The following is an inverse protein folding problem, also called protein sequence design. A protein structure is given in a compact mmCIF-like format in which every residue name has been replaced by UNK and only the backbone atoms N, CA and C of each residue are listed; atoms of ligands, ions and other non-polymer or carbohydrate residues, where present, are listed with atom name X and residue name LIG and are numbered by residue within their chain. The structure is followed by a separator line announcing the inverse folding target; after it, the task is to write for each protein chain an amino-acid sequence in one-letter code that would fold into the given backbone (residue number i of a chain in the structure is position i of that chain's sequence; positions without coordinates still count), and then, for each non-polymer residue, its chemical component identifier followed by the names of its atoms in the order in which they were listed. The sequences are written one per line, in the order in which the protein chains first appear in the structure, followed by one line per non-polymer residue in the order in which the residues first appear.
data_IF_862997425849
#
_entry.id   IF_862997425849
#
_cell.length_a   1.000
_cell.length_b   1.000
_cell.length_c   1.000
_cell.angle_alpha   90.00
_cell.angle_beta   90.00
_cell.angle_gamma   90.00
#
_symmetry.space_group_name_H-M   'P 1'
#
loop_
_entity.id
_entity.type
_entity.pdbx_description
1 polymer ?
#
# COMPACT_ATOMS: atom_id res chain seq x y z
N UNK A 1 8.17 -26.25 -3.64
CA UNK A 1 7.01 -25.46 -2.57
C UNK A 1 8.39 -24.17 -2.28
N UNK A 2 7.72 -23.19 -2.95
CA UNK A 2 7.85 -21.49 -2.89
C UNK A 2 7.17 -21.07 -1.62
N UNK A 3 8.04 -20.69 -1.01
CA UNK A 3 7.37 -19.51 0.36
C UNK A 3 7.15 -18.11 0.09
N UNK A 4 6.75 -17.99 -1.14
CA UNK A 4 6.33 -16.49 -1.76
C UNK A 4 4.92 -17.04 -2.30
N UNK A 5 4.34 -16.62 -1.69
CA UNK A 5 2.72 -16.72 -1.84
C UNK A 5 2.28 -15.29 -1.25
N UNK A 6 1.18 -14.75 -2.02
CA UNK A 6 0.00 -14.01 -1.62
C UNK A 6 -0.63 -14.43 -0.25
N UNK A 7 -0.35 -13.60 0.75
CA UNK A 7 -0.96 -13.66 2.07
C UNK A 7 -2.48 -14.18 1.86
N UNK A 8 -3.64 -13.41 1.85
CA UNK A 8 -4.60 -13.69 1.03
C UNK A 8 -4.51 -15.08 -0.06
N UNK A 9 -4.88 -16.41 -0.13
CA UNK A 9 -5.18 -16.96 -1.11
C UNK A 9 -5.85 -16.67 -2.12
N UNK A 10 -7.11 -15.87 -1.55
CA UNK A 10 -8.33 -15.43 -2.59
C UNK A 10 -8.48 -14.36 -3.08
N UNK A 11 -7.74 -13.15 -1.93
CA UNK A 11 -7.75 -11.52 -2.62
C UNK A 11 -6.55 -11.49 -3.44
N UNK A 12 -5.66 -11.89 -2.88
CA UNK A 12 -4.05 -11.17 -3.35
C UNK A 12 -3.49 -12.40 -4.52
N UNK A 13 -4.54 -13.42 -4.93
CA UNK A 13 -3.99 -14.13 -5.71
C UNK A 13 -4.08 -13.76 -7.34
N UNK A 14 -3.04 -14.13 -8.15
CA UNK A 14 -3.11 -13.34 -9.87
C UNK A 14 -2.01 -14.23 -10.45
N UNK A 15 -2.82 -14.98 -11.75
CA UNK A 15 -2.07 -15.64 -12.20
C UNK A 15 -0.80 -15.20 -12.87
N UNK A 16 0.25 -15.08 -12.61
CA UNK A 16 1.42 -14.59 -13.21
C UNK A 16 1.85 -14.79 -14.37
N UNK A 17 1.41 -16.02 -14.51
CA UNK A 17 1.71 -17.19 -16.39
C UNK A 17 0.77 -16.11 -17.66
N UNK A 18 -0.74 -15.75 -17.05
CA UNK A 18 -1.99 -15.26 -17.76
C UNK A 18 -1.41 -13.64 -17.76
N UNK A 19 -1.36 -13.41 -16.94
CA UNK A 19 -0.34 -11.58 -16.77
C UNK A 19 0.36 -11.30 -17.38
N UNK A 20 1.13 -12.26 -17.44
CA UNK A 20 2.79 -12.31 -18.26
C UNK A 20 2.36 -12.46 -19.88
N UNK A 21 1.79 -13.20 -19.90
CA UNK A 21 1.20 -13.74 -21.85
C UNK A 21 0.32 -12.49 -22.03
N UNK A 22 -0.81 -12.19 -21.59
CA UNK A 22 -1.88 -10.83 -22.10
C UNK A 22 -1.02 -9.45 -22.05
N UNK A 23 -0.16 -9.32 -20.76
CA UNK A 23 -0.18 -8.20 -21.09
C UNK A 23 1.68 -7.76 -20.67
N UNK A 24 2.38 -8.51 -20.88
CA UNK A 24 4.30 -7.75 -21.02
C UNK A 24 4.64 -8.25 -19.74
N UNK A 25 3.74 -8.31 -18.77
CA UNK A 25 4.43 -7.96 -17.28
C UNK A 25 5.37 -9.24 -16.82
N UNK A 26 6.53 -8.43 -16.23
CA UNK A 26 7.25 -9.98 -15.87
C UNK A 26 7.75 -9.62 -14.41
N UNK A 27 7.98 -10.98 -13.47
CA UNK A 27 8.31 -11.30 -12.41
C UNK A 27 9.57 -11.34 -12.13
N UNK A 28 10.23 -11.21 -11.03
CA UNK A 28 11.36 -11.28 -10.70
C UNK A 28 11.07 -11.46 -8.91
N UNK A 29 11.47 -12.49 -8.65
CA UNK A 29 11.32 -12.97 -7.46
C UNK A 29 12.66 -13.51 -6.47
N UNK A 30 12.31 -12.38 -5.82
CA UNK A 30 13.98 -12.32 -5.14
C UNK A 30 13.61 -12.96 -3.51
N UNK A 31 14.51 -13.80 -2.59
CA UNK A 31 14.18 -14.15 -1.37
C UNK A 31 14.40 -13.48 -0.22
N UNK A 32 13.28 -13.09 0.73
CA UNK A 32 13.18 -12.49 1.74
C UNK A 32 14.11 -11.75 2.43
N UNK A 33 15.43 -13.37 2.46
CA UNK A 33 16.58 -13.70 2.68
C UNK A 33 17.67 -12.97 2.47
N UNK A 34 17.29 -12.36 0.99
CA UNK A 34 18.21 -11.77 0.52
C UNK A 34 18.05 -10.05 1.09
N UNK A 35 16.78 -9.54 0.83
CA UNK A 35 16.79 -8.23 1.43
C UNK A 35 17.03 -8.29 3.21
N UNK A 36 16.97 -9.11 3.65
CA UNK A 36 17.28 -9.44 5.55
C UNK A 36 18.64 -8.86 5.28
N UNK A 37 19.32 -9.56 4.63
CA UNK A 37 20.84 -10.03 4.77
C UNK A 37 21.39 -8.30 4.05
N UNK A 38 21.11 -7.80 2.97
CA UNK A 38 21.30 -6.49 2.32
C UNK A 38 21.20 -5.98 3.36
N UNK A 39 20.82 -5.12 4.23
CA UNK A 39 20.15 -4.03 5.02
C UNK A 39 21.28 -4.16 5.69
N UNK A 40 22.12 -5.03 5.94
CA UNK A 40 23.14 -4.79 6.78
C UNK A 40 24.43 -5.30 5.94
N UNK A 41 25.87 -4.35 6.57
CA UNK A 41 26.93 -4.59 6.06
C UNK A 41 27.23 -6.10 5.77
N UNK A 42 28.39 -6.27 4.54
CA UNK A 42 28.87 -8.08 4.24
C UNK A 42 29.29 -8.36 5.26
N UNK A 43 28.97 -9.20 5.86
CA UNK A 43 29.68 -10.74 7.01
C UNK A 43 30.72 -10.81 6.05
N UNK A 44 31.69 -11.25 6.63
CA UNK A 44 32.76 -11.92 5.89
C UNK A 44 32.70 -13.36 6.90
N UNK A 45 32.28 -13.95 7.49
CA UNK A 45 31.62 -15.36 7.77
C UNK A 45 30.59 -15.46 6.97
N UNK A 46 30.09 -15.45 6.10
CA UNK A 46 28.98 -15.79 4.74
C UNK A 46 29.43 -15.98 4.28
N UNK A 47 28.71 -16.81 3.08
CA UNK A 47 29.42 -17.04 2.12
C UNK A 47 28.95 -16.35 0.85
N UNK A 48 28.79 -15.62 0.52
CA UNK A 48 28.41 -14.21 -0.65
C UNK A 48 28.46 -14.83 -2.13
N UNK A 49 28.87 -15.80 -2.33
CA UNK A 49 28.55 -16.46 -3.56
C UNK A 49 27.85 -17.49 -3.60
N UNK A 50 26.12 -17.71 -3.28
CA UNK A 50 25.08 -17.74 -3.68
C UNK A 50 24.90 -17.40 -5.44
N UNK A 51 24.66 -18.51 -6.11
CA UNK A 51 24.37 -18.14 -7.40
C UNK A 51 23.23 -17.22 -7.57
N UNK A 52 23.58 -16.52 -8.56
CA UNK A 52 21.80 -15.57 -9.11
C UNK A 52 21.54 -14.16 -7.47
N UNK A 53 22.37 -14.21 -6.38
CA UNK A 53 22.20 -13.24 -5.60
C UNK A 53 23.07 -12.44 -6.08
N UNK A 54 22.61 -10.71 -5.72
CA UNK A 54 23.28 -9.29 -5.97
C UNK A 54 24.16 -9.18 -4.90
N UNK A 55 25.24 -8.58 -4.56
CA UNK A 55 25.62 -8.08 -3.76
C UNK A 55 25.63 -6.83 -3.29
N UNK A 56 24.46 -6.36 -2.77
CA UNK A 56 23.89 -5.00 -2.71
C UNK A 56 23.86 -4.58 -1.04
N UNK A 57 24.27 -5.39 -0.17
CA UNK A 57 24.96 -4.74 1.23
C UNK A 57 25.14 -3.55 1.53
N UNK A 58 24.35 -3.18 2.35
CA UNK A 58 24.53 -1.18 3.13
C UNK A 58 25.60 -1.30 3.32
N UNK A 59 26.59 -0.48 2.83
CA UNK A 59 27.97 0.39 3.18
C UNK A 59 27.58 1.93 3.61
N UNK A 60 29.25 2.02 3.80
CA UNK A 60 28.68 3.39 4.84
C UNK A 60 28.65 4.50 4.28
N UNK A 61 28.72 4.90 2.67
CA UNK A 61 28.30 5.85 2.00
C UNK A 61 26.80 5.70 1.68
N UNK A 62 26.12 4.82 1.66
CA UNK A 62 24.98 4.17 1.73
C UNK A 62 23.89 5.06 3.21
N UNK A 63 25.01 4.48 4.26
CA UNK A 63 24.26 4.91 5.54
C UNK A 63 24.32 6.41 5.77
N UNK A 64 25.04 7.15 4.90
CA UNK A 64 25.06 8.66 4.67
C UNK A 64 23.60 8.87 4.57
N UNK A 65 23.26 8.89 3.30
CA UNK A 65 22.17 8.90 2.57
C UNK A 65 20.89 8.62 3.25
N UNK A 66 21.17 7.21 4.22
CA UNK A 66 19.93 6.61 4.89
C UNK A 66 19.51 8.19 5.89
N UNK A 67 20.51 8.46 6.70
CA UNK A 67 20.64 8.98 7.42
C UNK A 67 19.80 10.52 7.16
N UNK A 68 20.45 10.92 6.07
CA UNK A 68 20.06 12.63 5.63
C UNK A 68 18.36 11.90 5.37
N UNK A 69 18.02 11.03 4.79
CA UNK A 69 16.79 10.87 4.52
C UNK A 69 15.48 10.47 5.53
N UNK A 70 16.46 10.06 6.36
CA UNK A 70 15.77 9.82 7.90
C UNK A 70 15.33 11.16 8.76
N UNK A 71 16.50 12.12 8.76
CA UNK A 71 16.55 13.28 9.40
C UNK A 71 15.54 14.61 8.67
N UNK A 72 15.52 14.03 6.92
CA UNK A 72 14.85 15.10 6.81
C UNK A 72 13.07 14.66 6.37
N UNK A 73 12.84 13.24 7.02
CA UNK A 73 11.25 12.94 7.38
C UNK A 73 11.26 13.37 8.48
N UNK A 74 12.06 12.93 9.89
CA UNK A 74 11.57 13.42 10.78
C UNK A 74 11.39 15.06 11.09
N UNK A 75 12.48 15.96 10.56
CA UNK A 75 12.09 17.34 10.43
C UNK A 75 10.87 17.94 9.81
N UNK A 76 10.20 17.24 8.69
CA UNK A 76 9.50 17.80 8.22
C UNK A 76 8.17 17.03 8.51
N UNK A 77 8.34 16.24 9.52
CA UNK A 77 6.85 15.91 10.10
C UNK A 77 5.86 16.70 11.08
N UNK A 78 5.25 16.81 11.17
CA UNK A 78 3.70 17.52 11.96
C UNK A 78 4.56 16.72 13.46
N UNK A 79 4.56 15.46 13.73
CA UNK A 79 4.77 14.76 14.30
C UNK A 79 5.67 13.56 14.36
N UNK A 80 6.61 13.17 15.01
CA UNK A 80 7.63 12.20 15.29
C UNK A 80 7.08 11.02 16.39
N UNK A 81 6.42 10.33 16.64
CA UNK A 81 6.02 9.43 17.74
C UNK A 81 7.10 8.14 18.07
N UNK A 82 8.31 8.55 16.99
CA UNK A 82 9.14 7.57 17.41
C UNK A 82 10.34 7.29 17.68
N UNK A 83 11.12 6.91 18.03
CA UNK A 83 12.74 6.89 18.55
C UNK A 83 13.46 6.97 16.66
N UNK A 84 14.31 8.13 16.60
CA UNK A 84 15.04 8.36 15.63
C UNK A 84 15.57 6.92 14.79
N UNK A 85 16.25 6.09 15.86
CA UNK A 85 17.07 5.14 15.21
C UNK A 85 15.72 4.31 14.68
N UNK A 86 14.63 3.84 15.09
CA UNK A 86 14.03 3.02 14.50
C UNK A 86 13.39 3.87 12.90
N UNK A 87 13.38 5.18 13.10
CA UNK A 87 12.93 5.89 11.98
C UNK A 87 13.95 5.37 10.97
N UNK A 88 15.13 5.10 11.39
CA UNK A 88 16.29 5.30 9.80
C UNK A 88 16.68 3.23 9.75
N UNK A 89 16.34 2.85 10.50
CA UNK A 89 16.27 1.28 10.32
C UNK A 89 15.13 0.63 8.99
N UNK A 90 14.03 1.23 9.35
CA UNK A 90 12.55 1.77 8.34
C UNK A 90 13.40 2.05 6.93
N UNK A 91 13.87 3.06 7.39
CA UNK A 91 14.56 3.94 5.73
C UNK A 91 15.69 2.62 5.06
N UNK A 92 16.48 2.10 6.35
CA UNK A 92 17.63 1.54 5.93
C UNK A 92 16.89 0.15 4.99
N UNK A 93 15.85 -0.42 4.76
CA UNK A 93 15.09 -1.25 5.16
C UNK A 93 14.58 -0.78 3.41
N UNK A 94 14.10 0.19 3.30
CA UNK A 94 13.77 1.08 1.95
C UNK A 94 14.76 1.10 1.24
N UNK A 95 16.10 2.00 1.08
CA UNK A 95 17.27 1.82 0.57
C UNK A 95 17.67 0.56 -0.18
N UNK A 96 17.50 -0.56 0.91
CA UNK A 96 17.91 -1.51 -0.04
C UNK A 96 17.03 -2.22 -0.76
N UNK A 97 15.45 -2.12 -0.82
CA UNK A 97 14.67 -2.30 -1.60
C UNK A 97 15.17 -1.41 -2.86
N UNK A 98 15.05 -0.20 -2.75
CA UNK A 98 15.77 0.46 -3.85
C UNK A 98 16.73 -0.06 -4.72
N UNK A 99 18.08 -0.58 -3.58
CA UNK A 99 19.44 -0.98 -4.57
C UNK A 99 18.77 -2.32 -5.35
N UNK A 100 17.86 -3.12 -4.53
CA UNK A 100 17.32 -4.27 -5.35
C UNK A 100 16.68 -4.44 -7.04
N UNK A 101 15.35 -2.66 -6.68
CA UNK A 101 14.50 -2.77 -7.83
C UNK A 101 15.56 -2.45 -8.93
N UNK A 102 16.51 -1.78 -8.73
CA UNK A 102 17.61 -1.37 -9.71
C UNK A 102 18.16 -2.32 -10.45
N UNK A 103 18.65 -3.28 -9.44
CA UNK A 103 19.69 -4.20 -10.03
C UNK A 103 19.11 -5.22 -10.54
N UNK A 104 17.61 -5.44 -10.51
CA UNK A 104 16.32 -6.38 -10.87
C UNK A 104 15.96 -5.75 -12.34
N UNK A 105 16.11 -4.38 -12.56
CA UNK A 105 15.64 -3.63 -13.14
C UNK A 105 13.73 -3.58 -13.49
N UNK A 106 13.50 -3.91 -12.51
CA UNK A 106 12.24 -3.26 -11.99
C UNK A 106 11.58 -2.34 -11.61
N UNK A 107 10.61 -1.93 -12.09
CA UNK A 107 9.80 -0.48 -11.54
C UNK A 107 8.47 -0.82 -10.90
N UNK A 108 8.08 -1.87 -9.91
CA UNK A 108 7.35 -2.33 -8.76
C UNK A 108 7.62 -3.07 -7.95
N UNK A 109 7.13 -2.81 -6.90
CA UNK A 109 6.89 -3.72 -5.87
C UNK A 109 6.31 -4.41 -4.96
N UNK A 110 6.47 -5.73 -4.57
CA UNK A 110 5.54 -6.34 -3.17
C UNK A 110 6.37 -7.11 -2.84
N UNK A 111 5.71 -7.14 -1.23
CA UNK A 111 6.26 -8.20 -0.24
C UNK A 111 5.12 -8.98 0.60
N UNK A 112 5.82 -10.11 1.05
CA UNK A 112 4.28 -10.97 1.66
C UNK A 112 5.04 -10.05 3.50
N UNK A 113 4.08 -9.18 3.79
CA UNK A 113 4.48 -8.10 4.77
C UNK A 113 3.93 -9.01 5.75
N UNK A 114 2.38 -8.93 5.87
CA UNK A 114 1.73 -10.14 7.06
C UNK A 114 2.78 -11.22 7.70
N UNK A 115 3.19 -12.24 6.44
CA UNK A 115 4.35 -13.36 6.60
C UNK A 115 5.13 -12.92 7.84
N UNK A 116 6.28 -11.73 7.05
CA UNK A 116 7.29 -10.97 8.20
C UNK A 116 6.92 -10.56 9.32
N UNK A 117 5.24 -9.45 9.50
CA UNK A 117 5.52 -8.66 10.68
C UNK A 117 5.48 -9.66 11.68
N UNK A 118 4.26 -10.70 11.45
CA UNK A 118 3.92 -11.55 12.60
C UNK A 118 4.78 -12.60 12.81
N UNK A 119 6.50 -12.06 12.38
CA UNK A 119 7.48 -13.36 12.85
C UNK A 119 8.28 -12.48 13.49
N UNK A 120 9.19 -13.21 14.55
CA UNK A 120 10.45 -12.59 15.22
C UNK A 120 11.07 -11.93 14.11
N UNK A 121 11.06 -12.22 13.09
CA UNK A 121 12.11 -11.55 11.78
C UNK A 121 12.46 -10.01 12.15
N UNK A 122 11.32 -9.89 11.37
CA UNK A 122 11.11 -7.94 11.49
C UNK A 122 11.46 -7.38 12.84
N UNK A 123 10.73 -7.92 13.94
CA UNK A 123 11.31 -7.74 15.46
C UNK A 123 12.13 -7.68 15.83
N UNK A 124 13.17 -8.24 14.95
CA UNK A 124 14.77 -8.57 15.34
C UNK A 124 15.54 -7.36 14.65
N UNK A 125 14.89 -7.62 13.40
CA UNK A 125 15.53 -6.18 12.33
C UNK A 125 14.68 -4.68 12.62
N UNK A 126 13.63 -4.52 13.74
CA UNK A 126 13.20 -3.51 13.83
C UNK A 126 12.64 -2.53 12.94
N UNK A 127 12.21 -3.19 11.61
CA UNK A 127 11.89 -2.41 11.01
C UNK A 127 9.95 -3.14 10.47
N UNK A 128 9.90 -2.54 9.23
CA UNK A 128 8.59 -3.16 8.53
C UNK A 128 8.36 -2.28 7.39
N UNK A 129 7.55 -3.02 6.02
CA UNK A 129 7.57 -2.55 4.61
C UNK A 129 6.95 -1.62 4.52
N UNK A 130 5.92 -1.11 5.41
CA UNK A 130 5.21 -0.07 5.62
C UNK A 130 5.57 1.24 4.65
N UNK A 131 6.61 1.72 5.76
CA UNK A 131 7.23 2.98 4.47
C UNK A 131 7.59 2.97 3.36
N UNK A 132 8.27 1.60 3.34
CA UNK A 132 8.54 1.20 1.34
C UNK A 132 7.74 1.67 0.93
N UNK A 133 6.62 0.88 1.07
CA UNK A 133 5.30 1.09 0.42
C UNK A 133 4.77 2.35 -0.01
N UNK A 134 5.05 3.43 0.84
CA UNK A 134 4.68 4.61 0.54
C UNK A 134 5.28 5.64 -0.07
N UNK A 135 6.86 5.87 0.26
CA UNK A 135 8.24 5.78 -0.42
C UNK A 135 8.35 5.71 -1.76
N UNK A 136 7.60 4.59 -2.18
CA UNK A 136 7.91 3.67 -3.68
C UNK A 136 6.72 4.79 -4.21
N UNK A 137 5.35 4.57 -4.11
CA UNK A 137 4.44 5.31 -4.44
C UNK A 137 4.61 6.65 -4.99
N UNK A 138 5.17 7.38 -3.21
CA UNK A 138 5.75 9.11 -3.54
C UNK A 138 6.64 9.11 -5.38
N UNK A 139 7.55 8.17 -5.47
CA UNK A 139 8.62 8.49 -6.63
C UNK A 139 8.32 7.87 -7.55
N UNK A 140 6.58 7.29 -8.11
CA UNK A 140 6.22 6.56 -8.66
C UNK A 140 6.23 5.40 -9.15
N UNK A 141 7.12 4.39 -8.22
CA UNK A 141 7.19 3.20 -7.92
C UNK A 141 5.80 2.56 -7.57
N UNK A 142 5.15 1.99 -8.20
CA UNK A 142 4.00 0.91 -7.84
C UNK A 142 4.25 0.15 -6.76
N UNK A 143 3.48 0.51 -5.50
CA UNK A 143 4.43 -0.31 -4.56
C UNK A 143 2.50 -0.86 -3.76
N UNK A 144 2.85 -2.47 -3.34
CA UNK A 144 1.58 -2.84 -2.68
C UNK A 144 2.16 -4.15 -1.84
N UNK A 145 1.31 -3.54 -0.16
CA UNK A 145 1.60 -4.60 0.62
C UNK A 145 1.18 -6.40 0.44
N UNK A 146 1.52 -7.02 0.99
CA UNK A 146 1.05 -8.24 1.10
C UNK A 146 0.88 -9.14 0.19
N UNK A 147 1.69 -8.90 -0.88
CA UNK A 147 2.42 -9.47 -1.85
C UNK A 147 1.16 -9.56 -3.19
N UNK A 148 -0.28 -8.20 -2.63
CA UNK A 148 -1.14 -7.99 -3.66
C UNK A 148 -0.58 -7.71 -4.74
N UNK A 149 -0.26 -8.82 -5.78
CA UNK A 149 0.03 -8.45 -7.45
C UNK A 149 -1.30 -7.51 -8.09
N UNK A 150 -2.79 -8.14 -7.61
CA UNK A 150 -3.47 -7.24 -8.51
C UNK A 150 -3.52 -5.86 -8.03
N UNK A 151 -3.22 -5.67 -6.81
CA UNK A 151 -3.46 -4.05 -6.09
C UNK A 151 -2.03 -3.36 -7.16
N UNK A 152 -0.68 -3.83 -7.07
CA UNK A 152 0.49 -3.33 -7.76
C UNK A 152 -0.23 -3.00 -8.93
N UNK A 153 -1.13 -4.06 -10.13
CA UNK A 153 -1.16 -3.85 -11.17
C UNK A 153 -2.16 -2.67 -11.25
N UNK A 154 -3.12 -2.30 -10.35
CA UNK A 154 -3.88 -1.08 -9.80
C UNK A 154 -3.48 -0.18 -9.96
N UNK A 155 -2.05 -0.16 -9.41
CA UNK A 155 -1.58 1.34 -9.22
C UNK A 155 -0.40 1.73 -9.99
N UNK A 156 -0.21 0.62 -10.78
CA UNK A 156 0.63 0.88 -12.03
C UNK A 156 -0.41 1.83 -13.08
N UNK A 157 -1.57 1.23 -13.40
CA UNK A 157 -2.73 1.67 -14.23
C UNK A 157 -2.88 2.80 -13.43
N UNK A 158 -2.86 3.28 -12.13
CA UNK A 158 -4.09 4.62 -11.80
C UNK A 158 -3.00 5.29 -11.83
N UNK A 159 -2.07 5.47 -11.57
CA UNK A 159 -0.49 6.24 -11.42
C UNK A 159 -0.25 6.78 -12.78
N UNK A 160 -0.06 5.78 -13.91
CA UNK A 160 0.20 6.02 -15.34
C UNK A 160 -1.33 6.96 -15.60
N UNK A 161 -2.46 6.85 -15.42
CA UNK A 161 -3.80 7.50 -16.13
C UNK A 161 -3.78 8.94 -15.12
N UNK A 162 -3.42 8.96 -14.11
CA UNK A 162 -3.78 10.00 -12.84
C UNK A 162 -2.11 11.56 -13.18
N UNK A 163 -1.21 10.49 -12.85
CA UNK A 163 -0.13 11.40 -12.03
C UNK A 163 -0.58 11.29 -10.86
N UNK A 164 -0.40 10.29 -10.22
CA UNK A 164 -0.69 10.71 -8.43
C UNK A 164 -0.56 9.16 -8.23
N UNK A 165 -0.07 9.19 -6.90
CA UNK A 165 0.44 8.18 -5.93
C UNK A 165 -0.58 7.53 -5.44
N UNK A 166 -1.45 6.68 -6.20
CA UNK A 166 -2.54 5.95 -5.21
C UNK A 166 -2.54 5.24 -4.12
N UNK A 167 -3.55 5.07 -3.00
CA UNK A 167 -3.33 4.31 -2.14
C UNK A 167 -3.98 2.95 -2.29
N UNK A 168 -3.54 1.90 -1.36
CA UNK A 168 -4.40 0.39 -1.40
C UNK A 168 -5.07 0.79 0.22
N UNK A 169 -5.96 -0.32 -0.02
CA UNK A 169 -6.14 -1.06 1.39
C UNK A 169 -7.50 -1.91 1.14
N UNK A 170 -8.03 -2.41 2.01
CA UNK A 170 -8.77 -3.47 2.87
C UNK A 170 -10.13 -2.24 2.81
N UNK A 171 -10.86 -2.39 1.51
CA UNK A 171 -12.20 -2.25 0.93
C UNK A 171 -13.42 -2.29 1.76
N UNK A 172 -14.40 -1.86 2.84
CA UNK A 172 -15.58 -2.75 3.89
C UNK A 172 -16.37 -1.65 3.43
N UNK A 173 -17.89 -1.93 3.53
CA UNK A 173 -18.68 -1.83 3.53
C UNK A 173 -19.27 -1.44 5.01
N UNK A 174 -19.63 0.08 5.73
CA UNK A 174 -19.70 0.00 7.04
C UNK A 174 -20.88 -0.32 7.50
N UNK A 175 -21.65 -1.35 8.40
CA UNK A 175 -22.63 -1.92 8.61
C UNK A 175 -23.22 -0.96 9.98
N UNK A 176 -24.19 -1.39 10.42
CA UNK A 176 -25.27 -0.45 11.65
C UNK A 176 -25.64 -1.84 12.18
N UNK A 177 -26.25 -1.53 13.21
CA UNK A 177 -26.97 -2.74 13.94
C UNK A 177 -28.44 -2.40 13.67
N UNK A 178 -29.24 -2.96 14.62
CA UNK A 178 -30.88 -2.23 14.53
C UNK A 178 -31.06 -0.90 15.14
N UNK A 179 -30.35 -0.80 15.84
CA UNK A 179 -30.26 0.45 17.04
C UNK A 179 -29.83 1.69 16.26
N UNK A 180 -28.64 1.46 15.08
CA UNK A 180 -28.15 2.63 13.87
C UNK A 180 -26.66 2.56 14.41
N UNK A 181 -26.31 1.79 15.56
CA UNK A 181 -24.88 1.79 15.71
C UNK A 181 -23.74 1.28 14.93
N UNK A 182 -22.36 1.58 14.47
CA UNK A 182 -21.69 1.23 13.92
C UNK A 182 -21.34 -0.38 14.35
N UNK A 183 -21.59 -1.37 13.45
CA UNK A 183 -20.52 -2.51 14.42
C UNK A 183 -19.37 -2.36 14.04
N UNK A 184 -18.65 -2.58 15.49
CA UNK A 184 -17.06 -2.31 15.45
C UNK A 184 -16.04 -2.70 14.27
N UNK A 185 -15.23 -2.32 13.81
CA UNK A 185 -13.86 -2.95 12.81
C UNK A 185 -12.75 -2.84 13.16
N UNK A 186 -12.19 -3.43 13.79
CA UNK A 186 -10.78 -3.18 13.76
C UNK A 186 -10.62 -2.08 15.35
N UNK A 187 -10.37 -0.86 15.00
CA UNK A 187 -10.55 0.17 16.50
C UNK A 187 -11.43 1.35 15.87
N UNK A 188 -12.39 1.22 14.70
CA UNK A 188 -13.27 1.80 14.44
C UNK A 188 -14.37 1.89 15.16
N UNK A 189 -16.09 2.47 15.15
CA UNK A 189 -16.63 2.97 16.07
C UNK A 189 -17.20 4.24 15.19
N UNK A 190 -18.02 3.84 16.46
CA UNK A 190 -19.34 4.96 16.21
C UNK A 190 -18.69 6.92 16.25
N UNK A 191 -17.66 6.50 17.35
CA UNK A 191 -17.30 7.74 17.76
C UNK A 191 -16.59 8.28 16.45
N UNK A 192 -15.52 7.43 15.44
CA UNK A 192 -14.46 7.06 14.67
C UNK A 192 -15.52 8.48 13.02
N UNK A 193 -17.40 7.70 12.92
CA UNK A 193 -17.64 7.99 11.99
C UNK A 193 -18.68 9.51 12.75
N UNK A 194 -18.74 10.21 13.94
CA UNK A 194 -19.96 11.00 14.69
C UNK A 194 -19.84 11.94 13.59
N UNK A 195 -18.69 12.64 12.89
CA UNK A 195 -19.14 13.57 12.32
C UNK A 195 -19.28 13.81 10.67
N UNK A 196 -19.52 12.36 10.22
CA UNK A 196 -19.59 12.15 8.91
C UNK A 196 -21.55 11.94 8.85
N UNK A 197 -21.75 13.02 7.81
CA UNK A 197 -23.31 13.20 8.28
C UNK A 197 -23.98 12.57 6.73
N UNK A 198 -23.83 12.06 6.29
CA UNK A 198 -24.21 10.64 5.07
C UNK A 198 -23.96 9.27 5.73
N UNK A 199 -24.27 8.37 6.64
CA UNK A 199 -23.83 7.18 6.87
C UNK A 199 -24.58 5.96 6.02
N UNK A 200 -25.40 6.12 4.98
CA UNK A 200 -25.90 5.38 4.49
C UNK A 200 -25.59 4.69 3.36
N UNK A 201 -24.62 5.14 2.90
CA UNK A 201 -23.81 4.49 1.45
C UNK A 201 -22.64 4.16 1.78
N UNK A 202 -22.30 4.77 3.23
CA UNK A 202 -20.73 4.36 3.78
C UNK A 202 -19.95 3.01 3.29
N UNK A 203 -18.68 3.28 3.01
CA UNK A 203 -17.59 2.48 2.81
C UNK A 203 -16.10 3.06 3.37
N UNK A 204 -15.20 2.12 4.02
CA UNK A 204 -13.99 2.68 4.27
C UNK A 204 -13.03 1.58 3.36
N UNK A 205 -11.74 2.00 3.04
CA UNK A 205 -10.67 1.66 2.91
C UNK A 205 -9.32 1.93 3.77
N UNK A 206 -9.43 0.96 4.58
CA UNK A 206 -7.82 1.28 5.22
C UNK A 206 -6.74 0.20 5.31
N UNK A 207 -5.45 1.06 5.93
CA UNK A 207 -4.04 0.33 5.71
C UNK A 207 -3.33 0.76 6.16
N UNK A 208 -1.90 0.87 6.40
CA UNK A 208 -0.54 1.48 6.53
C UNK A 208 0.46 2.02 5.63
N UNK A 209 -0.21 1.79 4.81
CA UNK A 209 0.75 2.58 3.82
C UNK A 209 0.30 3.68 2.90
N UNK A 210 -0.44 4.67 3.14
CA UNK A 210 -0.85 6.19 2.65
C UNK A 210 0.55 6.79 2.16
N UNK A 211 0.54 7.55 1.05
CA UNK A 211 1.67 8.61 0.80
C UNK A 211 1.40 10.00 1.01
N UNK A 212 2.44 10.68 0.55
CA UNK A 212 2.02 12.03 0.53
C UNK A 212 1.60 12.46 -0.56
N UNK A 213 1.41 11.90 -1.50
CA UNK A 213 1.61 12.35 -3.08
C UNK A 213 0.09 11.87 -3.34
N UNK A 214 -0.93 11.85 -2.99
CA UNK A 214 -2.22 11.47 -3.39
C UNK A 214 -3.04 12.35 -4.29
N UNK A 215 -2.02 13.54 -4.13
CA UNK A 215 -3.06 15.05 -5.24
C UNK A 215 -1.94 14.60 -6.36
N UNK A 216 -0.60 14.35 -6.52
CA UNK A 216 0.03 14.33 -7.73
C UNK A 216 1.66 14.12 -7.50
N UNK A 217 2.03 13.22 -8.21
CA UNK A 217 3.44 13.30 -7.96
C UNK A 217 4.12 13.92 -8.05
N UNK A 218 4.10 15.17 -8.39
CA UNK A 218 4.49 16.24 -9.10
C UNK A 218 4.21 17.72 -8.48
N UNK A 219 2.82 17.52 -6.90
CA UNK A 219 2.63 18.33 -6.45
C UNK A 219 3.32 18.35 -5.13
N UNK A 220 3.37 19.34 -4.17
CA UNK A 220 3.81 19.18 -2.89
C UNK A 220 3.43 18.10 -1.96
N UNK A 221 4.71 17.83 -1.17
CA UNK A 221 4.01 16.32 -0.48
C UNK A 221 2.97 17.26 0.50
N UNK A 222 1.79 16.54 0.93
CA UNK A 222 1.20 16.57 2.06
C UNK A 222 1.45 16.84 3.53
N UNK A 223 1.32 17.32 4.20
CA UNK A 223 1.69 16.94 5.83
C UNK A 223 0.84 15.79 6.25
N UNK A 224 2.43 15.37 6.95
CA UNK A 224 1.82 13.74 7.53
C UNK A 224 2.60 13.92 9.09
N UNK A 225 2.25 12.77 9.89
CA UNK A 225 2.68 11.81 11.18
C UNK A 225 3.85 10.82 10.89
N UNK A 226 4.69 10.79 11.96
CA UNK A 226 5.74 9.37 11.98
C UNK A 226 5.04 9.02 13.04
N UNK A 227 4.59 7.16 12.91
CA UNK A 227 4.12 7.00 13.98
C UNK A 227 4.61 5.34 13.59
N UNK A 228 5.01 4.07 14.95
CA UNK A 228 4.97 2.81 14.62
C UNK A 228 3.76 2.06 13.99
N UNK A 229 4.61 1.27 13.36
CA UNK A 229 3.47 0.04 13.19
C UNK A 229 3.29 -0.86 14.36
N UNK A 230 4.06 -1.74 14.95
CA UNK A 230 4.44 -2.03 15.88
C UNK A 230 3.80 -1.47 17.46
N UNK A 231 3.38 -2.07 17.98
CA UNK A 231 2.72 -1.94 19.55
C UNK A 231 4.37 -1.74 20.75
N UNK A 232 5.41 -2.39 19.99
CA UNK A 232 6.93 -2.21 20.48
C UNK A 232 7.51 -0.86 19.61
N UNK A 233 7.04 -0.06 19.01
CA UNK A 233 7.63 1.23 18.83
C UNK A 233 8.91 0.43 17.37
N UNK A 234 8.71 0.00 16.96
CA UNK A 234 9.37 -0.21 15.57
C UNK A 234 8.42 -0.23 14.29
N UNK A 235 9.16 -0.26 13.04
CA UNK A 235 8.37 0.21 12.17
C UNK A 235 7.43 1.40 11.82
N UNK A 236 8.35 2.46 11.19
CA UNK A 236 7.91 3.15 11.08
C UNK A 236 6.68 3.61 9.74
N UNK A 237 5.92 4.09 10.02
CA UNK A 237 4.66 4.70 9.42
C UNK A 237 4.34 6.06 8.72
N UNK A 238 3.98 6.28 7.49
CA UNK A 238 3.44 7.84 6.82
C UNK A 238 2.39 7.85 7.48
N UNK A 239 1.63 8.71 8.45
CA UNK A 239 0.36 8.88 8.41
C UNK A 239 -0.01 9.81 7.74
N UNK A 240 -1.17 9.49 6.87
CA UNK A 240 -1.54 10.98 6.37
C UNK A 240 -3.07 11.45 6.70
N UNK A 241 -3.94 12.72 7.27
CA UNK A 241 -5.32 12.76 7.43
C UNK A 241 -5.70 13.01 6.15
N UNK A 242 -6.71 12.00 6.09
CA UNK A 242 -7.80 11.93 5.06
C UNK A 242 -8.83 12.78 5.49
N UNK A 243 -9.34 13.13 6.73
CA UNK A 243 -10.42 14.36 7.10
C UNK A 243 -9.86 15.39 6.34
N UNK A 244 -8.86 15.74 5.77
CA UNK A 244 -8.34 17.15 5.21
C UNK A 244 -8.63 17.12 3.97
N UNK A 245 -9.36 16.02 3.28
CA UNK A 245 -9.70 16.02 1.82
C UNK A 245 -11.17 15.58 1.37
N UNK A 246 -12.27 15.64 2.35
CA UNK A 246 -13.84 15.91 2.35
C UNK A 246 -14.06 15.86 1.31
N UNK A 247 -14.69 15.40 0.58
CA UNK A 247 -15.44 15.92 -0.59
C UNK A 247 -14.34 15.68 -1.89
N UNK A 248 -13.26 15.22 -1.50
CA UNK A 248 -12.87 14.76 -2.54
C UNK A 248 -13.19 13.78 -3.67
N UNK A 249 -13.21 13.58 -5.43
CA UNK A 249 -13.63 12.56 -5.64
C UNK A 249 -12.50 11.69 -5.72
N UNK A 250 -12.97 9.86 -5.64
CA UNK A 250 -12.19 9.41 -5.75
C UNK A 250 -12.81 7.85 -6.87
N UNK A 251 -11.78 7.82 -7.92
CA UNK A 251 -11.62 6.26 -8.09
C UNK A 251 -10.87 5.27 -7.96
N UNK A 252 -12.06 3.77 -7.42
CA UNK A 252 -11.50 3.01 -7.08
C UNK A 252 -11.21 1.57 -8.49
N UNK A 253 -10.27 0.85 -8.12
CA UNK A 253 -10.16 -0.29 -9.35
C UNK A 253 -9.67 -1.38 -8.26
N UNK A 254 -9.89 -2.02 -8.77
CA UNK A 254 -9.14 -3.99 -8.79
C UNK A 254 -9.23 -5.00 -10.00
N UNK A 255 -8.05 -5.38 -10.30
CA UNK A 255 -8.32 -6.61 -11.42
C UNK A 255 -8.55 -8.25 -10.86
N UNK A 256 -9.54 -8.80 -11.56
CA UNK A 256 -9.91 -10.06 -11.44
C UNK A 256 -8.72 -10.94 -11.08
N UNK A 257 -8.77 -12.25 -9.81
CA UNK A 257 -7.60 -13.16 -10.04
C UNK A 257 -7.32 -13.63 -11.41
N UNK A 258 -8.51 -14.13 -12.58
CA UNK A 258 -7.61 -14.56 -13.72
C UNK A 258 -7.55 -13.48 -14.59
N UNK A 259 -7.44 -12.00 -14.59
CA UNK A 259 -6.74 -11.07 -15.31
C UNK A 259 -8.09 -11.00 -16.18
N UNK A 260 -9.13 -11.09 -16.21
CA UNK A 260 -10.62 -10.87 -17.38
C UNK A 260 -11.01 -9.95 -17.08
N UNK A 261 -11.43 -9.77 -15.76
CA UNK A 261 -12.09 -8.51 -15.52
C UNK A 261 -11.22 -7.16 -14.60
N UNK A 262 -12.15 -5.87 -14.90
CA UNK A 262 -11.52 -4.59 -13.42
C UNK A 262 -13.07 -4.36 -13.33
N UNK A 263 -12.85 -4.30 -11.70
CA UNK A 263 -13.70 -3.61 -10.78
C UNK A 263 -13.36 -1.94 -10.86
N UNK A 264 -14.08 -1.26 -11.10
CA UNK A 264 -14.18 0.24 -11.53
C UNK A 264 -15.33 1.20 -10.21
N UNK A 265 -14.91 1.62 -9.35
CA UNK A 265 -16.03 2.43 -8.98
C UNK A 265 -15.60 3.60 -8.57
N UNK A 266 -17.11 4.50 -7.97
CA UNK A 266 -16.91 6.16 -7.83
C UNK A 266 -17.29 5.98 -6.53
N UNK A 267 -16.77 6.78 -5.85
CA UNK A 267 -16.91 7.78 -4.30
C UNK A 267 -16.21 9.10 -4.12
N UNK A 268 -16.91 9.34 -2.72
CA UNK A 268 -16.36 11.05 -2.33
C UNK A 268 -15.89 10.55 -1.15
N UNK A 269 -14.97 11.13 -0.85
CA UNK A 269 -14.46 11.17 0.84
C UNK A 269 -15.28 11.83 1.77
N UNK A 270 -15.92 11.61 2.68
CA UNK A 270 -16.26 11.83 3.59
C UNK A 270 -15.95 11.95 4.88
N UNK A 271 -15.23 11.28 5.50
CA UNK A 271 -14.15 11.42 6.68
C UNK A 271 -12.36 10.94 6.62
N UNK A 272 -12.04 10.21 7.64
CA UNK A 272 -10.73 9.84 7.61
C UNK A 272 -10.45 9.45 9.35
N UNK A 273 -9.88 8.56 9.31
CA UNK A 273 -9.29 8.17 10.89
C UNK A 273 -7.94 7.15 11.10
N UNK A 274 -7.36 7.25 11.67
CA UNK A 274 -6.63 7.10 12.12
C UNK A 274 -5.02 7.15 11.72
N UNK A 275 -5.47 9.07 11.85
CA UNK A 275 -3.85 9.70 12.09
C UNK A 275 -3.00 9.36 13.52
N UNK A 276 -3.71 9.46 14.23
CA UNK A 276 -2.77 8.76 15.57
C UNK A 276 -2.66 7.89 16.20
N UNK A 277 -3.51 6.82 15.28
CA UNK A 277 -2.97 5.30 15.52
C UNK A 277 -2.11 5.33 15.16
N UNK A 278 -2.02 3.43 15.41
CA UNK A 278 -0.56 2.51 15.01
C UNK A 278 -1.24 1.37 14.55
N UNK A 279 -0.19 0.90 13.65
CA UNK A 279 -0.95 -0.38 13.01
C UNK A 279 -1.47 0.03 11.72
N UNK A 280 -2.28 -1.20 10.65
CA UNK A 280 -2.76 -0.54 9.82
C UNK A 280 -4.01 0.10 9.93
N UNK A 281 -4.26 0.73 11.27
CA UNK A 281 -6.01 1.16 11.74
C UNK A 281 -5.98 2.91 11.58
N UNK A 282 -5.31 2.84 9.78
CA UNK A 282 -5.36 4.49 8.96
C UNK A 282 -6.61 4.37 8.13
N UNK A 283 -7.64 5.04 8.01
CA UNK A 283 -8.43 4.55 6.90
C UNK A 283 -9.00 6.02 6.13
N UNK A 284 -9.72 5.99 5.06
CA UNK A 284 -10.60 6.83 4.95
C UNK A 284 -11.94 6.10 4.48
N UNK A 285 -12.92 7.03 4.60
CA UNK A 285 -14.13 7.41 4.97
C UNK A 285 -14.69 7.08 3.45
N UNK A 286 -15.77 6.70 2.87
CA UNK A 286 -16.59 7.52 1.39
C UNK A 286 -17.84 7.03 1.39
N UNK A 287 -18.30 7.74 0.71
CA UNK A 287 -19.07 7.39 0.21
C UNK A 287 -19.81 7.06 -1.60
N UNK A 288 -20.73 5.82 -1.76
CA UNK A 288 -20.69 5.47 -2.92
C UNK A 288 -22.51 5.45 -3.47
N UNK A 289 -23.04 5.52 -4.85
CA UNK A 289 -23.89 5.85 -5.04
C UNK A 289 -24.70 4.63 -4.62
N UNK A 290 -24.24 3.58 -4.85
CA UNK A 290 -25.55 2.40 -4.16
C UNK A 290 -24.23 1.13 -3.12
N UNK A 291 -24.52 1.21 -2.11
CA UNK A 291 -23.47 0.37 -0.86
C UNK A 291 -24.10 -0.95 -1.40
N UNK A 292 -25.32 -1.61 -1.64
CA UNK A 292 -25.30 -2.96 -2.10
C UNK A 292 -24.61 -3.49 -3.49
N UNK A 293 -24.97 -2.33 -4.26
CA UNK A 293 -24.07 -3.08 -5.87
C UNK A 293 -22.75 -2.74 -5.37
N UNK A 294 -22.31 -2.42 -4.73
CA UNK A 294 -21.22 -2.11 -4.96
C UNK A 294 -20.45 -3.55 -4.16
N UNK A 295 -20.87 -3.93 -3.15
CA UNK A 295 -20.79 -5.03 -2.40
C UNK A 295 -20.86 -6.56 -3.09
N UNK A 296 -22.02 -6.17 -3.59
CA UNK A 296 -21.98 -7.61 -5.31
C UNK A 296 -21.26 -7.44 -6.03
N UNK A 297 -20.76 -6.45 -6.69
CA UNK A 297 -19.64 -6.33 -7.89
C UNK A 297 -18.31 -6.51 -6.63
N UNK A 298 -17.69 -6.15 -6.14
CA UNK A 298 -16.94 -6.23 -5.26
C UNK A 298 -16.29 -7.20 -4.95
N UNK A 299 -17.04 -8.52 -4.23
CA UNK A 299 -16.76 -9.64 -3.74
C UNK A 299 -16.18 -10.60 -4.74
N UNK A 300 -16.25 -10.13 -6.02
CA UNK A 300 -15.55 -11.40 -6.72
C UNK A 300 -14.35 -11.05 -7.21
N UNK A 301 -13.76 -9.54 -6.36
CA UNK A 301 -12.49 -8.83 -6.79
C UNK A 301 -11.81 -9.38 -5.74
N UNK A 302 -12.11 -9.04 -4.68
CA UNK A 302 -11.27 -9.27 -3.38
C UNK A 302 -12.03 -7.88 -2.48
N UNK A 303 -11.36 -8.24 -1.13
CA UNK A 303 -11.46 -6.63 -0.57
C UNK A 303 -10.23 -5.08 -0.61
N UNK A 304 -9.43 -5.75 -0.94
CA UNK A 304 -8.21 -4.77 -1.21
C UNK A 304 -8.79 -3.49 -2.88
N UNK A 305 -8.78 -2.69 -2.56
CA UNK A 305 -8.94 -1.68 -3.75
C UNK A 305 -7.63 -1.08 -3.37
N UNK A 306 -7.44 -0.37 -5.33
CA UNK A 306 -6.60 1.30 -5.25
C UNK A 306 -7.32 1.62 -5.68
N UNK A 307 -7.27 3.06 -4.67
CA UNK A 307 -7.31 4.90 -4.48
C UNK A 307 -6.93 5.30 -5.28
N UNK A 308 -7.29 5.89 -6.40
CA UNK A 308 -6.99 7.47 -6.29
C UNK A 308 -7.73 8.30 -6.84
N UNK A 309 -7.45 9.62 -6.37
CA UNK A 309 -7.98 11.06 -6.35
C UNK A 309 -8.26 11.88 -7.64
N UNK A 310 -9.57 11.70 -7.90
CA UNK A 310 -10.27 12.26 -9.39
C UNK A 310 -11.34 10.87 -10.13
N UNK A 311 -12.32 11.26 -11.26
CA UNK A 311 -13.04 10.33 -11.84
C UNK A 311 -12.18 10.24 -13.05
N UNK A 312 -12.31 8.78 -13.46
CA UNK A 312 -11.25 8.07 -14.12
C UNK A 312 -12.08 6.78 -14.64
N UNK A 313 -13.76 6.86 -14.32
CA UNK A 313 -14.56 5.74 -14.53
C UNK A 313 -14.72 5.59 -16.46
N UNK A 314 -14.59 6.42 -17.27
CA UNK A 314 -14.56 6.25 -18.66
C UNK A 314 -13.40 6.23 -19.36
N UNK A 315 -12.48 6.62 -18.89
CA UNK A 315 -10.77 6.59 -19.01
C UNK A 315 -10.49 5.08 -18.91
N UNK A 316 -10.94 4.19 -18.27
CA UNK A 316 -10.57 2.82 -17.49
C UNK A 316 -11.87 1.93 -17.82
N UNK A 317 -12.77 2.10 -18.63
CA UNK A 317 -13.66 1.71 -19.58
C UNK A 317 -13.10 1.71 -20.62
N UNK A 318 -12.11 2.52 -21.23
CA UNK A 318 -11.91 2.61 -22.76
C UNK A 318 -10.45 1.46 -22.50
N UNK A 319 -9.74 1.59 -21.21
CA UNK A 319 -8.46 0.99 -20.74
C UNK A 319 -9.20 -0.73 -21.16
N UNK A 320 -9.93 -1.04 -20.36
CA UNK A 320 -10.42 -1.91 -20.23
C UNK A 320 -10.86 -2.89 -21.53
N UNK A 321 -11.49 -1.83 -22.29
CA UNK A 321 -12.02 -2.58 -23.57
C UNK A 321 -10.40 -2.57 -24.31
N UNK A 322 -9.47 -1.82 -24.46
CA UNK A 322 -8.04 -1.78 -25.20
C UNK A 322 -7.48 -3.17 -24.41
N UNK A 323 -7.67 -3.70 -23.31
CA UNK A 323 -6.98 -4.81 -22.90
C UNK A 323 -7.69 -5.84 -23.30
N UNK A 324 -8.91 -6.13 -23.89
CA UNK A 324 -9.67 -7.26 -23.97
C UNK A 324 -10.41 -7.91 -22.88
N UNK A 325 -10.58 -7.13 -21.84
CA UNK A 325 -11.59 -7.56 -20.59
C UNK A 325 -12.46 -6.79 -20.10
N UNK A 326 -13.41 -7.18 -19.32
CA UNK A 326 -14.75 -6.95 -18.82
C UNK A 326 -14.70 -5.65 -17.63
N UNK A 327 -15.05 -4.84 -18.03
CA UNK A 327 -15.63 -3.41 -16.95
C UNK A 327 -16.38 -3.79 -16.05
N UNK A 328 -16.64 -3.72 -14.82
CA UNK A 328 -17.51 -3.99 -13.75
C UNK A 328 -17.44 -3.01 -12.91
N UNK A 329 -18.81 -2.14 -13.23
CA UNK A 329 -19.05 -0.72 -12.70
C UNK A 329 -20.01 -0.36 -11.43
N UNK A 330 -19.34 -0.31 -10.66
CA UNK A 330 -20.30 -0.35 -9.29
C UNK A 330 -20.69 1.07 -9.59
#
# INVERSE_FOLDING_TARGET
MGFNRSYSSYDNFINQSDVTNKWGIQFRHVNVHELLDQTHPVDPTTNPSTPGRKALNINDEDMKEIEKITDELIANAEACTMEPDMVKKTIQAYYTVQKLLDAYDCNAFTAPCPDLCSTRRFSEEKFTLCMTHSLNDENGISSACEYDINSVIGKVIMTNLSGKAPYMGNTNAIVFDKEGHMIPFHKFNDNTIEDIADKTNLYMTFHSTPNRNLKGLKAEKERYRLAPFAYSGFGATIRYDFAQDIGQVITMIRISPDATKIFIAKGTISGGAGYEMKNCDQGVFFNVADKVDFYHKQQYFGNHTVLAYGDYVEELKMLAEALGIEAVIA
#
